data_IF_548714625516
#
_entry.id   IF_548714625516
#
_cell.length_a   1.000
_cell.length_b   1.000
_cell.length_c   1.000
_cell.angle_alpha   90.00
_cell.angle_beta   90.00
_cell.angle_gamma   90.00
#
_symmetry.space_group_name_H-M   'P 1'
#
loop_
_entity.id
_entity.type
_entity.pdbx_description
1 polymer ?
#
# COMPACT_ATOMS: atom_id res chain seq x y z
N UNK A 1 -21.01 7.65 16.60
CA UNK A 1 -21.50 6.16 16.45
C UNK A 1 -20.70 5.50 15.92
N UNK A 2 -20.00 5.87 14.72
CA UNK A 2 -18.74 5.04 14.38
C UNK A 2 -16.91 5.49 14.89
N UNK A 3 -17.80 6.94 15.94
CA UNK A 3 -16.20 7.81 16.63
C UNK A 3 -15.94 6.35 18.19
N UNK A 4 -17.48 5.74 18.57
CA UNK A 4 -16.86 4.86 19.71
C UNK A 4 -16.08 3.96 18.99
N UNK A 5 -16.02 2.96 18.31
CA UNK A 5 -15.76 2.10 17.35
C UNK A 5 -14.09 2.51 17.40
N UNK A 6 -13.65 3.59 16.98
CA UNK A 6 -12.12 4.37 17.09
C UNK A 6 -11.87 4.51 18.76
N UNK A 7 -12.75 4.83 19.49
CA UNK A 7 -12.28 4.61 21.25
C UNK A 7 -12.16 3.52 21.70
N UNK A 8 -12.88 2.74 21.26
CA UNK A 8 -12.96 1.20 21.80
C UNK A 8 -11.64 0.13 21.54
N UNK A 9 -11.29 1.03 20.06
CA UNK A 9 -10.25 0.04 19.55
C UNK A 9 -8.99 0.72 20.42
N UNK A 10 -9.04 2.22 20.43
CA UNK A 10 -7.96 2.56 21.04
C UNK A 10 -7.53 2.59 22.64
N UNK A 11 -8.66 2.55 23.08
CA UNK A 11 -8.62 2.22 24.89
C UNK A 11 -7.77 1.06 25.26
N UNK A 12 -7.10 0.24 24.73
CA UNK A 12 -6.37 -0.68 25.43
C UNK A 12 -4.96 -0.01 25.30
N UNK A 13 -4.56 0.88 24.76
CA UNK A 13 -3.68 2.01 24.62
C UNK A 13 -3.29 2.55 26.12
N UNK A 14 -4.30 2.44 27.20
CA UNK A 14 -3.82 2.97 28.54
C UNK A 14 -2.69 2.10 29.40
N UNK A 15 -2.59 1.38 29.24
CA UNK A 15 -1.84 0.17 29.44
C UNK A 15 -0.11 0.39 28.86
N UNK A 16 -0.58 0.53 27.74
CA UNK A 16 0.99 0.46 27.04
C UNK A 16 1.53 2.05 27.27
N UNK A 17 0.66 3.27 27.67
CA UNK A 17 1.06 4.44 28.08
C UNK A 17 1.33 4.55 29.89
N UNK A 18 0.89 3.79 30.51
CA UNK A 18 0.92 3.85 31.65
C UNK A 18 2.66 2.80 31.67
N UNK A 19 2.91 1.60 31.03
CA UNK A 19 4.14 1.14 31.24
C UNK A 19 5.23 1.76 30.57
N UNK A 20 5.28 2.98 29.16
CA UNK A 20 5.95 3.95 29.09
C UNK A 20 6.02 5.08 30.29
N UNK A 21 5.30 5.35 30.95
CA UNK A 21 5.31 6.20 31.96
C UNK A 21 6.46 5.54 33.02
N UNK A 22 6.18 4.55 33.22
CA UNK A 22 7.45 3.74 34.30
C UNK A 22 8.70 3.50 33.63
N UNK A 23 8.76 3.95 32.79
CA UNK A 23 10.67 3.97 31.61
C UNK A 23 10.51 2.02 31.01
N UNK A 24 9.36 1.87 31.07
CA UNK A 24 9.48 0.97 29.88
C UNK A 24 8.86 0.98 28.57
N UNK A 25 9.76 1.32 27.59
CA UNK A 25 9.17 1.23 26.07
C UNK A 25 9.53 0.28 25.35
N UNK A 26 9.79 -0.96 25.73
CA UNK A 26 9.73 -2.21 25.38
C UNK A 26 8.90 -2.61 24.31
N UNK A 27 7.86 -2.00 24.24
CA UNK A 27 6.80 -1.95 23.22
C UNK A 27 7.01 -0.78 22.38
N UNK A 28 7.58 0.21 22.40
CA UNK A 28 7.60 1.29 21.64
C UNK A 28 8.50 2.01 21.16
N UNK A 29 9.97 1.51 21.58
CA UNK A 29 11.22 1.72 21.36
C UNK A 29 11.49 1.29 19.85
N UNK A 30 12.00 1.97 19.09
CA UNK A 30 12.51 0.99 18.04
C UNK A 30 13.61 0.16 17.87
N UNK A 31 12.90 -0.34 16.85
CA UNK A 31 13.60 -2.08 17.12
C UNK A 31 14.19 -2.18 15.56
N UNK A 32 15.10 -2.27 15.31
CA UNK A 32 15.14 -2.70 13.61
C UNK A 32 14.95 -4.07 13.18
N UNK A 33 14.04 -3.98 12.08
CA UNK A 33 14.28 -5.58 11.55
C UNK A 33 14.68 -5.44 10.29
N UNK A 34 15.63 -6.48 9.78
CA UNK A 34 16.02 -6.20 8.45
C UNK A 34 15.53 -7.70 8.16
N UNK A 35 14.66 -7.24 6.90
CA UNK A 35 13.90 -8.40 5.82
C UNK A 35 14.62 -8.44 4.65
N UNK A 36 14.83 -9.81 4.55
CA UNK A 36 15.54 -9.89 3.21
C UNK A 36 14.49 -9.49 2.02
N UNK A 37 15.27 -8.75 1.28
CA UNK A 37 14.57 -8.34 -0.11
C UNK A 37 13.89 -6.88 0.36
N UNK A 38 13.50 -6.65 1.28
CA UNK A 38 13.07 -5.43 1.75
C UNK A 38 13.53 -4.57 2.52
N UNK A 39 14.79 -4.85 3.11
CA UNK A 39 15.61 -3.56 3.80
C UNK A 39 15.28 -3.41 5.16
N UNK A 40 15.48 -2.79 5.94
CA UNK A 40 15.33 -2.35 7.66
C UNK A 40 13.87 -1.69 7.75
N UNK A 41 13.37 -2.27 8.43
CA UNK A 41 12.14 -1.61 9.21
C UNK A 41 11.91 -1.45 10.64
N UNK A 42 10.98 -0.72 11.28
CA UNK A 42 11.19 -1.16 12.69
C UNK A 42 9.76 -2.07 12.91
N UNK A 43 10.14 -2.48 13.91
CA UNK A 43 9.06 -3.68 14.54
C UNK A 43 8.12 -2.94 15.06
N UNK A 44 7.86 -2.18 15.90
CA UNK A 44 7.48 -0.99 16.95
C UNK A 44 6.90 -0.13 16.39
N UNK A 45 6.73 0.26 14.76
CA UNK A 45 6.02 1.55 14.09
C UNK A 45 4.78 1.40 15.00
N UNK A 46 3.91 0.39 14.58
CA UNK A 46 2.70 0.24 14.31
C UNK A 46 2.22 0.67 16.04
N UNK A 47 2.88 0.35 16.96
CA UNK A 47 2.80 0.44 18.08
C UNK A 47 3.17 1.72 18.70
N UNK A 48 3.72 2.03 18.44
CA UNK A 48 4.16 3.56 18.81
C UNK A 48 3.13 4.38 17.94
N UNK A 49 2.56 4.34 16.91
CA UNK A 49 1.85 5.20 16.23
C UNK A 49 -0.10 5.15 17.06
N UNK A 50 -0.59 3.57 17.81
CA UNK A 50 -1.27 3.46 18.23
C UNK A 50 -1.36 4.32 19.32
N UNK A 51 -0.15 4.93 20.18
CA UNK A 51 -0.07 5.27 21.08
C UNK A 51 0.05 6.77 21.12
N UNK A 52 0.27 7.35 19.78
CA UNK A 52 0.78 8.41 19.34
C UNK A 52 -0.92 8.71 19.58
N UNK A 53 -1.81 8.29 18.89
CA UNK A 53 -3.29 8.50 18.45
C UNK A 53 -4.07 8.45 19.65
N UNK A 54 -3.62 7.65 20.73
CA UNK A 54 -3.78 7.70 22.24
C UNK A 54 -3.79 8.99 22.82
N UNK A 55 -2.53 9.21 22.59
CA UNK A 55 -2.07 10.93 23.63
C UNK A 55 -2.84 11.74 22.50
N UNK A 56 -3.26 11.84 21.00
CA UNK A 56 -3.79 12.58 20.68
C UNK A 56 -5.31 12.75 20.78
N UNK A 57 -6.48 12.13 20.94
CA UNK A 57 -7.66 11.42 21.17
C UNK A 57 -8.11 11.74 22.41
N UNK A 58 -7.25 11.04 23.57
CA UNK A 58 -7.61 11.33 24.73
C UNK A 58 -7.24 12.68 25.36
N UNK A 59 -6.18 13.80 24.75
CA UNK A 59 -5.65 14.58 25.04
C UNK A 59 -4.77 15.10 25.93
N UNK A 60 -3.84 13.75 26.22
CA UNK A 60 -3.11 13.45 27.40
C UNK A 60 -1.84 14.37 27.06
N UNK A 61 -1.58 15.35 27.96
CA UNK A 61 -0.57 16.23 27.70
C UNK A 61 0.70 15.67 28.78
N UNK A 62 1.36 15.32 27.98
CA UNK A 62 2.94 14.47 28.61
C UNK A 62 4.33 14.42 27.78
N UNK A 63 4.95 15.73 28.06
CA UNK A 63 5.83 16.10 27.19
C UNK A 63 7.16 15.52 26.89
N UNK A 64 7.49 15.19 28.15
CA UNK A 64 8.23 14.11 27.95
C UNK A 64 8.01 12.63 27.09
N UNK A 65 6.88 12.15 27.80
CA UNK A 65 6.98 11.05 26.85
C UNK A 65 6.96 11.74 25.53
N UNK A 66 5.96 12.58 25.11
CA UNK A 66 5.80 12.75 23.86
C UNK A 66 7.30 12.88 22.86
N UNK A 67 8.03 13.86 23.99
CA UNK A 67 9.48 14.02 22.92
C UNK A 67 10.56 12.95 23.28
N UNK A 68 10.36 11.55 24.15
CA UNK A 68 10.92 10.49 23.85
C UNK A 68 10.49 9.65 22.92
N UNK A 69 8.92 9.15 22.18
CA UNK A 69 8.69 8.89 21.20
C UNK A 69 9.24 9.58 19.79
N UNK A 70 8.95 11.20 19.96
CA UNK A 70 9.59 11.82 19.13
C UNK A 70 10.90 11.13 18.20
N UNK A 71 11.73 10.63 19.44
CA UNK A 71 13.14 10.35 18.98
C UNK A 71 13.54 9.07 18.60
N UNK A 72 12.33 8.02 18.99
CA UNK A 72 12.40 6.61 18.61
C UNK A 72 11.94 6.81 16.86
N UNK A 73 10.75 7.87 16.90
CA UNK A 73 10.30 7.93 15.42
C UNK A 73 11.62 8.66 14.65
N UNK A 74 12.26 9.33 14.89
CA UNK A 74 13.05 10.01 14.13
C UNK A 74 14.43 8.68 13.80
N UNK A 75 14.41 7.46 14.86
CA UNK A 75 15.78 6.65 14.48
C UNK A 75 15.25 5.71 13.50
N UNK A 76 13.77 5.48 13.19
CA UNK A 76 13.23 5.05 12.26
C UNK A 76 13.36 5.54 10.91
N UNK A 77 13.05 6.60 10.72
CA UNK A 77 12.69 7.70 9.59
C UNK A 77 13.92 7.73 8.90
N UNK A 78 15.57 7.88 10.02
CA UNK A 78 16.98 8.14 9.71
C UNK A 78 16.94 6.85 8.72
N UNK A 79 16.78 5.51 9.15
CA UNK A 79 17.16 4.19 8.95
C UNK A 79 16.93 3.32 8.47
N UNK A 80 15.25 3.17 8.05
CA UNK A 80 14.78 2.78 7.08
C UNK A 80 14.89 2.79 5.47
N UNK A 81 14.66 1.77 5.30
CA UNK A 81 15.34 1.53 3.94
C UNK A 81 13.96 1.72 3.32
N UNK A 82 13.27 2.08 3.74
CA UNK A 82 11.90 2.43 2.69
C UNK A 82 11.60 3.95 2.85
N UNK A 83 11.52 5.05 2.40
CA UNK A 83 11.49 6.11 2.53
C UNK A 83 9.88 7.07 3.03
N UNK A 84 9.89 8.12 3.73
CA UNK A 84 8.20 7.92 4.47
C UNK A 84 8.49 9.27 5.64
N UNK A 85 7.45 10.01 5.76
CA UNK A 85 7.19 11.23 6.64
C UNK A 85 6.58 9.88 7.82
N UNK A 86 5.71 9.45 7.58
CA UNK A 86 4.65 8.32 8.42
C UNK A 86 3.82 9.34 9.34
N UNK A 87 2.81 9.15 9.60
CA UNK A 87 1.79 9.25 10.36
C UNK A 87 2.39 9.67 12.27
N UNK A 88 2.66 8.47 12.83
CA UNK A 88 3.23 8.50 13.73
C UNK A 88 4.43 9.83 14.58
N UNK A 89 5.23 10.31 13.10
CA UNK A 89 6.05 11.43 13.08
C UNK A 89 5.08 12.51 13.00
N UNK A 90 3.64 12.79 12.17
CA UNK A 90 3.59 13.55 12.33
C UNK A 90 2.54 14.05 13.53
N UNK A 91 1.90 13.24 14.32
CA UNK A 91 0.66 13.44 15.20
C UNK A 91 2.40 13.77 16.65
N UNK A 92 2.92 12.82 16.50
CA UNK A 92 3.87 13.50 17.27
C UNK A 92 4.28 14.97 17.59
N UNK A 93 4.83 14.96 16.30
CA UNK A 93 5.48 16.73 15.81
C UNK A 93 4.28 18.02 16.68
N UNK A 94 2.76 17.69 16.06
CA UNK A 94 1.42 18.29 16.48
C UNK A 94 1.44 18.10 17.90
N UNK A 95 1.30 17.20 18.42
CA UNK A 95 1.74 17.04 20.16
C UNK A 95 2.49 17.95 20.66
N UNK A 96 4.24 17.76 20.59
CA UNK A 96 5.04 18.85 20.62
C UNK A 96 5.41 19.74 20.63
N UNK A 97 4.49 20.21 19.35
CA UNK A 97 4.36 21.91 19.04
C UNK A 97 3.57 22.47 20.22
N UNK A 98 2.66 21.87 21.05
CA UNK A 98 2.12 22.40 22.38
C UNK A 98 3.23 22.93 22.86
N UNK A 99 4.31 22.22 23.56
CA UNK A 99 5.18 22.16 24.62
C UNK A 99 6.41 22.92 23.71
N UNK A 100 6.49 23.72 22.70
CA UNK A 100 7.41 24.56 21.95
C UNK A 100 7.39 26.15 21.99
N UNK A 101 6.89 26.36 22.71
CA UNK A 101 6.38 28.18 22.44
C UNK A 101 7.78 28.73 22.70
N UNK A 102 8.76 28.04 23.61
CA UNK A 102 9.84 28.84 23.49
C UNK A 102 11.28 28.44 22.33
N UNK A 103 10.64 27.53 21.50
CA UNK A 103 11.67 26.69 20.45
C UNK A 103 12.64 25.56 21.16
N UNK A 104 12.78 24.67 22.47
CA UNK A 104 13.34 24.26 22.91
C UNK A 104 13.03 23.17 21.87
N UNK A 105 12.06 22.25 20.77
CA UNK A 105 11.81 21.47 19.96
C UNK A 105 12.31 21.78 18.83
N UNK A 106 12.95 22.99 18.20
CA UNK A 106 13.35 23.44 16.82
C UNK A 106 14.39 22.76 15.83
N UNK A 107 15.51 21.85 16.97
CA UNK A 107 16.31 21.27 16.58
C UNK A 107 16.02 19.32 16.43
N UNK A 108 14.62 19.24 16.87
CA UNK A 108 14.50 17.86 16.83
C UNK A 108 13.25 18.29 15.21
N UNK A 109 12.12 18.99 15.11
CA UNK A 109 11.82 19.42 13.95
C UNK A 109 12.72 19.71 12.95
N UNK A 110 13.93 20.23 12.63
CA UNK A 110 15.02 20.37 11.93
C UNK A 110 15.61 18.79 11.76
N UNK A 111 15.76 18.02 13.05
CA UNK A 111 15.90 16.77 12.59
C UNK A 111 15.05 15.65 11.66
N UNK A 112 13.93 16.28 12.07
CA UNK A 112 12.53 15.30 11.47
C UNK A 112 12.34 15.77 10.10
N UNK A 113 12.70 16.94 9.83
CA UNK A 113 12.67 17.81 8.43
C UNK A 113 13.64 16.75 7.43
N UNK A 114 14.91 16.44 8.09
CA UNK A 114 16.55 16.35 6.90
C UNK A 114 16.40 14.64 7.14
N UNK A 115 15.25 14.00 8.07
CA UNK A 115 16.05 12.82 8.34
C UNK A 115 15.51 11.49 7.02
N UNK A 116 15.02 12.10 6.21
CA UNK A 116 14.98 11.06 5.04
C UNK A 116 14.72 11.84 4.00
N UNK A 117 14.73 11.76 2.34
CA UNK A 117 13.68 12.29 1.21
C UNK A 117 12.33 12.97 1.03
N UNK A 118 11.44 12.22 1.68
CA UNK A 118 10.17 12.39 1.79
C UNK A 118 9.84 13.40 3.02
N UNK A 119 10.49 13.17 3.88
CA UNK A 119 10.75 14.44 4.65
C UNK A 119 11.03 15.54 4.39
N UNK A 120 12.11 16.12 3.63
CA UNK A 120 12.60 16.74 3.26
C UNK A 120 11.60 17.84 2.07
N UNK A 121 11.30 16.20 1.65
CA UNK A 121 10.22 17.52 0.70
C UNK A 121 8.64 17.91 1.01
N UNK A 122 8.42 17.00 2.30
CA UNK A 122 6.67 17.18 2.60
C UNK A 122 6.59 17.23 3.93
N UNK A 123 7.81 17.20 5.02
CA UNK A 123 7.12 17.48 6.56
C UNK A 123 6.73 18.71 7.11
N UNK A 124 5.60 19.02 7.35
CA UNK A 124 5.43 20.19 7.96
C UNK A 124 5.45 20.20 9.51
N UNK A 125 5.69 20.68 10.67
CA UNK A 125 6.06 21.29 12.03
C UNK A 125 4.81 21.79 12.33
N UNK A 126 4.34 22.56 11.06
CA UNK A 126 2.67 23.38 11.55
C UNK A 126 1.59 22.91 11.01
N UNK A 127 1.61 21.22 10.84
CA UNK A 127 0.62 20.74 9.87
C UNK A 127 -0.68 20.32 11.11
N UNK A 128 -1.39 21.06 10.81
CA UNK A 128 -2.60 20.66 12.51
C UNK A 128 -3.24 19.05 12.13
N UNK A 129 -3.68 18.68 13.07
CA UNK A 129 -4.49 18.20 13.58
C UNK A 129 -5.71 18.09 14.34
N UNK A 130 -6.87 17.79 14.07
CA UNK A 130 -7.95 17.36 15.06
C UNK A 130 -7.44 16.67 15.84
N UNK A 131 -8.23 17.23 17.01
CA UNK A 131 -7.68 16.57 18.32
C UNK A 131 -8.94 16.31 18.88
N UNK A 132 -10.71 16.31 18.35
CA UNK A 132 -11.47 15.75 18.39
C UNK A 132 -11.52 14.95 17.68
N UNK A 133 -12.03 13.34 18.07
CA UNK A 133 -12.72 12.59 17.20
C UNK A 133 -13.69 12.38 16.58
N UNK A 134 -14.14 13.74 16.86
CA UNK A 134 -15.44 14.27 16.51
C UNK A 134 -15.66 15.27 15.28
N UNK A 135 -14.77 15.64 14.94
CA UNK A 135 -13.85 16.33 13.61
C UNK A 135 -13.85 15.26 12.41
N UNK A 136 -13.45 14.04 12.58
CA UNK A 136 -13.13 13.59 11.44
C UNK A 136 -14.39 12.17 10.89
N UNK A 137 -14.33 12.12 9.58
CA UNK A 137 -15.09 11.91 8.84
C UNK A 137 -14.64 10.04 9.27
N UNK A 138 -16.16 9.50 8.96
CA UNK A 138 -16.22 8.05 8.83
C UNK A 138 -14.90 7.77 7.83
N UNK A 139 -14.68 8.17 6.68
CA UNK A 139 -13.97 7.21 5.70
C UNK A 139 -12.45 8.02 6.59
N UNK A 140 -12.25 8.82 7.55
CA UNK A 140 -10.72 8.89 8.18
C UNK A 140 -10.75 8.19 9.20
N UNK A 141 -12.08 7.55 9.91
CA UNK A 141 -11.82 6.83 10.83
C UNK A 141 -11.27 5.07 10.37
N UNK A 142 -12.02 4.82 8.98
CA UNK A 142 -11.99 3.69 8.34
C UNK A 142 -9.84 3.59 7.78
N UNK A 143 -9.52 4.66 7.68
CA UNK A 143 -7.99 5.20 7.23
C UNK A 143 -7.35 4.80 8.63
N UNK A 144 -8.09 5.34 9.73
CA UNK A 144 -6.77 5.69 11.34
C UNK A 144 -7.01 3.85 11.97
N UNK A 145 -8.17 3.06 11.58
CA UNK A 145 -8.11 1.85 11.67
C UNK A 145 -7.17 0.72 10.71
N UNK A 146 -7.34 1.43 9.62
CA UNK A 146 -6.37 0.37 8.58
C UNK A 146 -4.34 0.84 9.25
N UNK A 147 -4.43 1.85 8.95
CA UNK A 147 -3.04 2.60 9.70
C UNK A 147 -2.49 1.90 10.96
N UNK A 148 -3.75 1.61 11.96
CA UNK A 148 -3.12 1.15 13.27
C UNK A 148 -3.57 -0.04 13.38
N UNK A 149 -3.44 -0.97 12.04
CA UNK A 149 -3.78 -2.35 11.87
C UNK A 149 -4.71 -2.87 13.13
N UNK A 150 -6.17 -2.46 13.01
CA UNK A 150 -7.39 -3.06 13.99
C UNK A 150 -8.05 -3.71 12.78
N UNK A 151 -7.77 -4.85 11.86
CA UNK A 151 -8.82 -5.05 11.15
C UNK A 151 -9.91 -5.48 11.39
N UNK A 152 -10.55 -5.69 12.57
CA UNK A 152 -11.73 -5.46 12.94
C UNK A 152 -12.67 -4.62 12.81
N UNK A 153 -12.42 -3.68 13.73
CA UNK A 153 -12.76 -2.42 13.68
C UNK A 153 -12.96 -1.51 12.37
N UNK A 154 -11.80 -1.74 11.50
CA UNK A 154 -12.12 -1.24 10.22
C UNK A 154 -12.73 -2.08 9.22
N UNK A 155 -13.12 -3.47 9.12
CA UNK A 155 -14.37 -4.05 8.63
C UNK A 155 -15.27 -3.46 9.41
N UNK A 156 -15.47 -3.24 10.59
CA UNK A 156 -17.21 -2.94 10.90
C UNK A 156 -17.37 -1.16 10.56
N UNK A 157 -16.55 -0.62 10.08
CA UNK A 157 -16.35 0.76 9.95
C UNK A 157 -17.00 0.87 8.40
N UNK A 158 -16.42 0.12 7.72
CA UNK A 158 -16.54 -0.12 6.39
C UNK A 158 -17.39 -0.77 5.89
N UNK A 159 -18.28 -2.08 6.65
CA UNK A 159 -19.65 -1.70 6.83
C UNK A 159 -20.82 -0.92 6.52
N UNK A 160 -20.47 0.20 8.22
CA UNK A 160 -21.26 1.51 8.23
C UNK A 160 -21.07 2.38 6.85
N UNK A 161 -19.72 2.36 6.27
CA UNK A 161 -19.82 3.06 5.55
C UNK A 161 -20.48 2.59 3.55
N UNK A 162 -20.07 1.87 3.75
CA UNK A 162 -21.61 0.79 2.41
C UNK A 162 -22.93 0.97 2.63
N UNK A 163 -23.34 1.42 4.07
CA UNK A 163 -24.67 1.83 4.02
C UNK A 163 -25.44 3.01 3.42
N UNK A 164 -23.94 4.39 3.64
CA UNK A 164 -24.00 4.93 3.43
C UNK A 164 -24.05 5.33 1.61
N UNK A 165 -23.45 4.60 1.25
CA UNK A 165 -23.11 4.84 -0.61
C UNK A 165 -24.42 4.71 -1.47
N UNK A 166 -24.94 5.71 -1.67
CA UNK A 166 -26.01 6.00 -2.40
C UNK A 166 -25.99 5.36 -3.85
N UNK A 167 -24.92 5.48 -4.71
CA UNK A 167 -24.29 5.01 -6.23
C UNK A 167 -23.42 4.91 -6.23
N UNK A 168 -22.71 3.12 -6.40
CA UNK A 168 -21.64 2.96 -7.05
C UNK A 168 -20.64 3.52 -8.00
N UNK A 169 -20.13 4.74 -7.70
CA UNK A 169 -19.29 5.55 -8.68
C UNK A 169 -18.19 4.83 -8.74
N UNK A 170 -17.37 5.35 -9.86
CA UNK A 170 -16.15 4.81 -9.95
C UNK A 170 -14.89 5.25 -8.81
N UNK A 171 -15.36 6.27 -8.05
CA UNK A 171 -14.21 6.79 -6.66
C UNK A 171 -15.03 5.82 -5.85
N UNK A 172 -16.26 5.53 -5.31
CA UNK A 172 -16.79 4.86 -4.40
C UNK A 172 -16.00 3.17 -4.55
N UNK A 173 -15.95 2.78 -5.90
CA UNK A 173 -15.77 1.47 -6.08
C UNK A 173 -13.95 1.19 -5.72
N UNK A 174 -13.16 2.40 -5.83
CA UNK A 174 -12.08 2.44 -5.83
C UNK A 174 -11.55 2.34 -4.53
N UNK A 175 -12.33 3.59 -3.43
CA UNK A 175 -12.32 3.16 -2.25
C UNK A 175 -12.52 2.10 -1.63
N UNK A 176 -13.69 1.78 -2.08
CA UNK A 176 -13.90 0.00 -1.31
C UNK A 176 -12.90 -0.86 -1.44
N UNK A 177 -12.43 -0.64 -2.92
CA UNK A 177 -11.14 -1.73 -3.49
C UNK A 177 -10.02 -1.77 -2.04
N UNK A 178 -9.52 -0.49 -2.44
CA UNK A 178 -8.59 0.17 -1.07
C UNK A 178 -8.96 -0.46 0.03
N UNK A 179 -10.06 -0.76 1.04
CA UNK A 179 -10.51 -0.58 2.14
C UNK A 179 -10.38 -2.19 1.90
N UNK A 180 -11.11 -2.93 1.41
CA UNK A 180 -10.53 -4.26 1.38
C UNK A 180 -9.82 -4.89 1.32
N UNK A 181 -8.93 -4.16 0.31
CA UNK A 181 -7.01 -5.06 0.41
C UNK A 181 -6.80 -5.08 1.55
N UNK A 182 -6.91 -3.59 2.43
CA UNK A 182 -6.41 -3.27 3.76
C UNK A 182 -6.69 -3.94 5.02
N UNK A 183 -8.29 -4.86 4.70
CA UNK A 183 -8.95 -4.99 6.31
C UNK A 183 -8.81 -6.81 5.91
N UNK A 184 -8.41 -6.95 5.25
CA UNK A 184 -8.10 -9.23 4.74
C UNK A 184 -9.22 -9.56 3.72
N UNK A 185 -9.82 -8.17 3.42
CA UNK A 185 -11.70 -8.84 2.83
C UNK A 185 -11.46 -8.69 1.27
N UNK A 186 -9.76 -8.30 0.79
CA UNK A 186 -9.60 -8.72 -0.78
C UNK A 186 -10.43 -9.04 -1.66
N UNK A 187 -10.79 -10.51 -1.21
CA UNK A 187 -11.25 -11.51 -1.68
C UNK A 187 -12.77 -11.04 -2.17
N UNK A 188 -13.54 -9.65 -1.65
CA UNK A 188 -15.09 -9.26 -1.47
C UNK A 188 -14.69 -8.11 -2.93
N UNK A 189 -12.96 -8.12 -3.71
CA UNK A 189 -13.02 -6.99 -4.77
C UNK A 189 -13.90 -7.84 -5.95
N UNK A 190 -14.04 -9.10 -6.20
CA UNK A 190 -14.71 -9.34 -7.82
C UNK A 190 -16.22 -8.11 -7.63
N UNK A 191 -16.87 -7.81 -7.46
CA UNK A 191 -17.84 -7.07 -7.38
C UNK A 191 -17.71 -5.59 -7.96
N UNK A 192 -16.91 -5.05 -6.84
CA UNK A 192 -16.53 -3.34 -7.46
C UNK A 192 -15.38 -3.17 -8.86
N UNK A 193 -14.69 -4.23 -8.97
CA UNK A 193 -13.87 -4.07 -9.88
C UNK A 193 -14.93 -4.52 -10.97
N UNK A 194 -15.82 -5.49 -11.30
CA UNK A 194 -16.80 -5.68 -12.43
C UNK A 194 -17.69 -4.39 -12.52
N UNK A 195 -18.32 -3.55 -11.55
CA UNK A 195 -18.43 -2.44 -11.53
C UNK A 195 -17.71 -1.45 -12.17
N UNK A 196 -16.45 -1.44 -11.80
CA UNK A 196 -15.53 -0.27 -12.60
C UNK A 196 -15.54 -0.57 -13.75
N UNK A 197 -15.59 -2.30 -14.31
CA UNK A 197 -15.04 -2.26 -15.79
C UNK A 197 -16.52 -1.92 -16.64
N UNK A 198 -17.85 -2.06 -16.21
CA UNK A 198 -18.87 -1.78 -16.72
C UNK A 198 -18.73 -0.17 -16.51
N UNK A 199 -18.37 0.76 -15.68
CA UNK A 199 -18.87 2.40 -16.13
C UNK A 199 -17.77 2.87 -16.95
N UNK A 200 -16.58 1.74 -17.36
CA UNK A 200 -15.45 2.40 -18.15
C UNK A 200 -15.85 1.88 -19.40
N UNK A 201 -16.82 1.13 -19.32
CA UNK A 201 -17.54 0.51 -21.23
C UNK A 201 -18.19 1.78 -21.37
N UNK A 202 -19.07 1.70 -20.34
CA UNK A 202 -19.90 3.19 -20.59
C UNK A 202 -19.47 4.54 -21.07
N UNK A 203 -18.10 4.34 -20.47
CA UNK A 203 -17.87 5.93 -20.63
C UNK A 203 -16.90 5.98 -22.15
N UNK A 204 -16.65 4.81 -22.74
CA UNK A 204 -16.20 5.01 -23.59
C UNK A 204 -14.38 4.87 -24.23
N UNK A 205 -14.03 5.83 -22.86
CA UNK A 205 -12.78 6.02 -23.18
C UNK A 205 -11.85 4.68 -23.07
N UNK A 206 -10.78 4.37 -24.33
CA UNK A 206 -10.13 3.17 -24.62
C UNK A 206 -8.89 2.86 -22.89
N UNK A 207 -8.47 3.89 -22.99
CA UNK A 207 -7.58 3.33 -21.39
C UNK A 207 -8.26 2.99 -20.48
N UNK A 208 -9.60 4.17 -20.02
CA UNK A 208 -10.02 3.70 -18.82
C UNK A 208 -10.58 2.02 -19.17
N UNK A 209 -11.31 1.74 -19.77
CA UNK A 209 -11.80 0.25 -20.57
C UNK A 209 -10.58 -1.06 -20.27
N UNK A 210 -9.32 -0.45 -20.80
CA UNK A 210 -8.28 -1.32 -21.05
C UNK A 210 -7.44 -1.67 -19.28
N UNK A 211 -7.66 -0.24 -18.26
CA UNK A 211 -7.38 -0.43 -16.95
C UNK A 211 -8.25 -0.94 -16.20
N UNK A 212 -9.32 -0.69 -16.40
CA UNK A 212 -10.21 -2.11 -15.90
C UNK A 212 -10.49 -3.00 -16.45
N UNK A 213 -10.16 -3.90 -17.48
CA UNK A 213 -9.87 -5.27 -18.05
C UNK A 213 -9.03 -5.58 -17.13
N UNK A 214 -7.38 -5.14 -16.96
CA UNK A 214 -6.57 -5.53 -16.44
C UNK A 214 -6.47 -5.31 -14.77
N UNK A 215 -7.52 -4.62 -14.30
CA UNK A 215 -7.79 -4.65 -12.54
C UNK A 215 -8.48 -5.97 -12.52
N UNK A 216 -9.38 -6.28 -13.07
CA UNK A 216 -10.05 -7.24 -12.62
C UNK A 216 -9.90 -8.85 -13.02
N UNK A 217 -8.92 -8.75 -14.62
CA UNK A 217 -7.71 -9.93 -14.79
C UNK A 217 -6.86 -10.35 -13.28
N UNK A 218 -5.97 -9.09 -13.34
CA UNK A 218 -4.91 -8.93 -11.72
C UNK A 218 -5.89 -9.90 -10.73
N UNK A 219 -7.28 -9.49 -10.42
CA UNK A 219 -7.91 -9.87 -9.29
C UNK A 219 -8.10 -11.59 -9.66
N UNK A 220 -8.30 -11.90 -10.68
CA UNK A 220 -8.81 -13.29 -10.93
C UNK A 220 -7.48 -14.20 -10.89
N UNK A 221 -6.46 -13.61 -11.64
CA UNK A 221 -4.77 -14.17 -10.96
C UNK A 221 -4.10 -14.14 -9.98
N UNK A 222 -4.48 -13.34 -9.12
CA UNK A 222 -4.25 -13.17 -7.69
C UNK A 222 -5.24 -14.40 -6.75
N UNK A 223 -6.12 -14.13 -7.31
CA UNK A 223 -7.32 -15.08 -6.41
C UNK A 223 -7.06 -16.90 -7.36
N UNK A 224 -6.14 -17.18 -8.10
CA UNK A 224 -5.88 -18.39 -8.70
C UNK A 224 -7.74 -18.86 -9.22
N UNK A 225 -8.47 -17.79 -10.24
CA UNK A 225 -9.12 -18.18 -10.80
C UNK A 225 -9.11 -18.48 -12.05
N UNK A 226 -8.37 -19.37 -12.64
CA UNK A 226 -7.59 -19.19 -14.25
C UNK A 226 -9.01 -19.31 -15.05
N UNK A 227 -10.31 -19.81 -14.84
CA UNK A 227 -11.28 -19.51 -15.86
C UNK A 227 -11.45 -17.83 -16.47
N UNK A 228 -12.47 -17.61 -15.56
CA UNK A 228 -12.09 -16.13 -15.54
C UNK A 228 -10.91 -15.27 -16.33
N UNK A 229 -10.36 -15.39 -15.15
CA UNK A 229 -8.85 -14.42 -16.09
C UNK A 229 -8.79 -14.61 -16.98
N UNK A 230 -8.45 -16.02 -17.72
CA UNK A 230 -8.57 -16.41 -18.82
C UNK A 230 -9.61 -15.64 -19.63
N UNK A 231 -11.47 -16.17 -19.56
CA UNK A 231 -11.95 -15.23 -20.13
C UNK A 231 -12.21 -13.57 -20.37
N UNK A 232 -11.67 -13.24 -18.80
CA UNK A 232 -11.27 -11.50 -18.49
C UNK A 232 -10.55 -11.07 -20.07
N UNK A 233 -9.32 -11.98 -20.01
CA UNK A 233 -7.98 -11.75 -20.82
C UNK A 233 -8.75 -11.65 -22.53
N UNK A 234 -9.28 -12.47 -22.25
CA UNK A 234 -9.81 -12.34 -23.80
C UNK A 234 -10.46 -11.57 -24.68
N UNK A 235 -11.33 -10.90 -23.39
CA UNK A 235 -12.45 -10.12 -24.13
C UNK A 235 -11.88 -8.75 -23.96
N UNK A 236 -11.01 -8.70 -22.77
CA UNK A 236 -10.20 -7.37 -22.95
C UNK A 236 -9.45 -7.28 -24.48
N UNK A 237 -8.83 -8.17 -25.21
CA UNK A 237 -8.06 -8.60 -26.31
C UNK A 237 -9.35 -8.39 -27.74
N UNK A 238 -10.55 -8.76 -26.99
CA UNK A 238 -11.52 -8.69 -28.35
C UNK A 238 -11.88 -7.41 -28.60
N UNK A 239 -11.81 -6.48 -27.60
CA UNK A 239 -12.64 -4.47 -27.65
C UNK A 239 -11.46 -3.75 -27.79
N UNK A 240 -10.22 -4.14 -27.25
CA UNK A 240 -9.18 -3.15 -27.44
C UNK A 240 -7.70 -3.60 -28.48
N UNK A 241 -7.46 -2.33 -28.77
CA UNK A 241 -6.00 -2.30 -30.13
C UNK A 241 -4.91 -2.55 -29.12
N UNK A 242 -3.76 -2.66 -29.90
CA UNK A 242 -2.25 -2.53 -29.21
C UNK A 242 -1.83 -1.22 -28.39
N UNK A 243 -2.39 0.10 -29.45
CA UNK A 243 -2.03 1.33 -29.21
C UNK A 243 -3.03 1.44 -27.28
N UNK A 244 -4.29 0.89 -27.34
CA UNK A 244 -4.81 1.79 -25.74
C UNK A 244 -4.08 0.61 -24.63
N UNK A 245 -3.54 -0.41 -24.56
CA UNK A 245 -2.83 -1.67 -24.16
C UNK A 245 -1.62 -0.70 -24.03
N UNK A 246 -1.08 -0.69 -24.83
CA UNK A 246 0.32 -0.17 -25.06
C UNK A 246 0.89 1.41 -24.25
N UNK A 247 -0.45 2.00 -23.88
CA UNK A 247 -0.05 3.37 -22.91
C UNK A 247 0.12 3.30 -21.39
N UNK A 248 1.30 3.89 -21.54
CA UNK A 248 2.01 4.12 -19.94
C UNK A 248 2.06 3.07 -19.42
N UNK A 249 2.65 2.53 -18.39
CA UNK A 249 3.48 1.56 -17.36
C UNK A 249 2.00 -0.05 -17.30
N UNK A 250 1.45 0.31 -18.44
CA UNK A 250 -0.22 -0.66 -17.93
C UNK A 250 0.10 -1.87 -19.12
N UNK A 251 1.16 -2.01 -20.03
CA UNK A 251 1.49 -3.32 -21.06
C UNK A 251 2.17 -4.36 -19.99
N UNK A 252 3.38 -3.58 -19.21
CA UNK A 252 4.21 -3.68 -18.48
C UNK A 252 3.50 -4.95 -17.07
N UNK A 253 2.89 -3.84 -16.48
CA UNK A 253 1.77 -4.81 -15.37
C UNK A 253 1.02 -5.70 -15.50
N UNK A 254 0.16 -5.86 -17.03
CA UNK A 254 -0.37 -7.04 -17.52
C UNK A 254 0.46 -8.05 -17.80
N UNK A 255 1.82 -8.12 -18.75
CA UNK A 255 2.87 -8.62 -18.85
C UNK A 255 3.29 -9.29 -17.93
N UNK A 256 3.24 -8.77 -16.57
CA UNK A 256 3.38 -9.11 -15.12
C UNK A 256 2.21 -10.40 -14.81
N UNK A 257 1.07 -9.89 -14.72
CA UNK A 257 0.00 -10.60 -14.32
C UNK A 257 -0.28 -11.91 -15.20
N UNK A 258 0.05 -11.95 -16.49
CA UNK A 258 0.26 -12.73 -17.80
C UNK A 258 1.09 -14.04 -17.46
N UNK A 259 2.21 -13.37 -17.42
CA UNK A 259 3.82 -14.27 -16.85
C UNK A 259 2.80 -14.97 -15.48
N UNK A 260 2.68 -13.96 -14.62
CA UNK A 260 1.96 -15.11 -13.27
C UNK A 260 0.68 -16.02 -13.25
N UNK A 261 0.06 -15.81 -14.31
CA UNK A 261 -1.32 -16.63 -14.73
C UNK A 261 -0.48 -17.73 -15.39
N UNK A 262 0.34 -18.08 -16.14
CA UNK A 262 1.54 -18.89 -16.89
C UNK A 262 2.30 -20.13 -15.89
N UNK A 263 2.64 -18.85 -15.10
CA UNK A 263 3.46 -19.56 -13.89
C UNK A 263 2.50 -20.55 -13.07
N UNK A 264 1.51 -20.20 -12.90
CA UNK A 264 0.18 -20.94 -12.33
C UNK A 264 -0.45 -22.08 -12.80
N UNK A 265 -0.92 -22.06 -14.04
CA UNK A 265 -1.35 -22.67 -14.90
C UNK A 265 -0.93 -22.65 -16.46
N UNK A 266 0.56 -23.31 -16.30
CA UNK A 266 1.35 -23.56 -17.69
C UNK A 266 0.30 -23.96 -18.87
N UNK A 267 -0.55 -25.57 -18.38
CA UNK A 267 -1.13 -26.09 -19.24
C UNK A 267 -2.61 -25.07 -20.22
N UNK A 268 -2.96 -24.49 -19.59
CA UNK A 268 -4.49 -23.87 -19.76
C UNK A 268 -4.27 -22.76 -20.19
N UNK A 269 -2.98 -21.65 -19.90
CA UNK A 269 -2.38 -20.69 -19.95
C UNK A 269 -1.40 -20.39 -21.27
N UNK A 270 -1.41 -21.72 -21.83
CA UNK A 270 -0.69 -21.84 -23.10
C UNK A 270 -0.89 -20.31 -24.27
N UNK A 271 -2.21 -20.41 -24.32
CA UNK A 271 -2.56 -19.26 -25.45
C UNK A 271 -2.22 -17.99 -24.89
N UNK A 272 -1.93 -17.30 -23.44
CA UNK A 272 -2.09 -16.50 -22.61
C UNK A 272 -0.39 -16.32 -22.66
N UNK A 273 0.77 -17.37 -22.95
CA UNK A 273 1.70 -17.03 -23.12
C UNK A 273 2.43 -16.93 -24.85
N UNK A 274 1.60 -17.35 -25.55
CA UNK A 274 1.84 -17.02 -26.95
C UNK A 274 1.36 -15.78 -27.44
N UNK A 275 0.81 -14.95 -26.75
CA UNK A 275 0.69 -13.38 -26.92
C UNK A 275 1.19 -12.63 -26.09
N UNK A 276 2.07 -12.71 -24.79
CA UNK A 276 3.17 -12.09 -24.13
C UNK A 276 4.52 -12.48 -24.73
N UNK A 277 4.83 -13.49 -25.53
CA UNK A 277 5.94 -13.74 -25.95
C UNK A 277 6.93 -13.01 -26.68
N UNK A 278 6.03 -12.01 -27.62
CA UNK A 278 6.90 -11.37 -28.62
C UNK A 278 6.82 -10.09 -28.15
N UNK A 279 6.10 -9.07 -26.77
CA UNK A 279 6.62 -8.27 -26.35
C UNK A 279 7.69 -8.50 -25.04
N UNK A 280 8.01 -9.69 -24.96
CA UNK A 280 8.96 -10.25 -24.34
C UNK A 280 10.67 -10.17 -24.63
N UNK A 281 10.08 -10.06 -25.64
CA UNK A 281 11.34 -10.11 -27.23
C UNK A 281 11.39 -8.96 -27.62
N UNK A 282 10.70 -8.18 -27.34
CA UNK A 282 10.78 -6.94 -27.92
C UNK A 282 11.41 -5.89 -26.85
N UNK A 283 11.14 -6.15 -25.47
CA UNK A 283 11.53 -5.15 -24.63
C UNK A 283 13.05 -5.39 -23.78
N UNK A 284 13.51 -5.36 -24.77
CA UNK A 284 14.95 -6.26 -23.80
C UNK A 284 15.56 -5.55 -22.94
N UNK A 285 15.36 -4.03 -22.62
CA UNK A 285 15.97 -3.65 -21.87
C UNK A 285 14.75 -2.21 -20.86
N UNK A 286 13.91 -2.69 -20.95
CA UNK A 286 12.18 -1.94 -20.03
C UNK A 286 11.59 -3.00 -19.14
N UNK A 287 11.84 -4.19 -18.85
CA UNK A 287 11.83 -5.03 -17.67
C UNK A 287 12.43 -5.06 -16.33
N UNK A 288 11.48 -4.62 -15.53
CA UNK A 288 11.71 -4.82 -14.01
C UNK A 288 12.34 -5.78 -13.63
N UNK A 289 12.99 -6.15 -12.43
CA UNK A 289 13.14 -7.39 -12.03
C UNK A 289 12.52 -8.55 -11.58
N UNK A 290 11.05 -7.92 -11.21
CA UNK A 290 9.64 -9.02 -10.84
C UNK A 290 9.61 -9.37 -11.70
N UNK A 291 8.95 -8.68 -13.43
CA UNK A 291 8.90 -9.15 -14.85
C UNK A 291 9.98 -10.18 -15.06
N UNK A 292 10.99 -9.79 -14.96
CA UNK A 292 12.22 -11.06 -15.41
C UNK A 292 12.06 -12.41 -15.07
N UNK A 293 12.37 -12.01 -13.30
CA UNK A 293 11.59 -13.45 -12.61
C UNK A 293 10.43 -14.34 -13.13
N UNK A 294 9.51 -13.83 -13.09
CA UNK A 294 8.39 -14.16 -13.63
C UNK A 294 8.09 -14.47 -15.24
N UNK A 295 8.68 -13.74 -15.93
CA UNK A 295 8.98 -14.10 -16.87
C UNK A 295 9.74 -15.43 -17.47
N UNK A 296 10.89 -15.24 -16.57
CA UNK A 296 12.13 -16.67 -16.91
C UNK A 296 11.56 -17.96 -16.19
N UNK A 297 10.48 -17.68 -15.53
CA UNK A 297 9.75 -18.97 -14.82
C UNK A 297 8.68 -19.32 -16.06
N UNK A 298 7.93 -18.54 -16.55
CA UNK A 298 6.90 -19.03 -17.34
C UNK A 298 7.79 -19.62 -18.33
N UNK A 299 8.61 -19.09 -19.16
CA UNK A 299 9.03 -19.31 -20.26
C UNK A 299 9.72 -21.19 -19.84
N UNK A 300 10.48 -21.42 -18.91
CA UNK A 300 11.01 -22.69 -18.52
C UNK A 300 9.63 -23.72 -18.70
N UNK A 301 8.46 -23.46 -17.67
CA UNK A 301 7.19 -23.97 -17.45
C UNK A 301 6.91 -24.42 -19.16
N UNK A 302 6.94 -23.35 -19.92
CA UNK A 302 6.61 -23.50 -21.42
C UNK A 302 7.54 -24.14 -22.29
N UNK A 303 8.80 -24.79 -21.94
CA UNK A 303 9.62 -25.53 -22.54
C UNK A 303 10.28 -24.34 -23.55
N UNK A 304 10.29 -23.27 -23.34
CA UNK A 304 10.39 -22.07 -24.24
C UNK A 304 12.28 -21.34 -24.29
N UNK A 305 12.60 -21.57 -25.07
CA UNK A 305 14.07 -21.23 -25.37
C UNK A 305 14.31 -19.70 -24.69
N UNK A 306 13.43 -19.52 -24.95
CA UNK A 306 13.21 -17.56 -24.39
C UNK A 306 13.88 -17.63 -23.18
N UNK A 307 13.68 -18.42 -22.21
CA UNK A 307 14.24 -18.58 -20.68
C UNK A 307 15.80 -18.30 -20.50
N UNK A 308 16.25 -18.92 -21.56
CA UNK A 308 17.96 -18.76 -21.59
C UNK A 308 18.27 -17.37 -21.62
N UNK A 309 17.46 -16.82 -22.74
CA UNK A 309 17.86 -15.25 -23.16
C UNK A 309 17.16 -14.15 -22.19
N UNK A 310 16.87 -14.29 -21.42
CA UNK A 310 15.70 -13.74 -20.54
C UNK A 310 16.47 -13.65 -19.14
N UNK A 311 17.20 -14.67 -19.02
CA UNK A 311 18.29 -14.84 -17.74
C UNK A 311 19.30 -14.83 -18.42
N UNK A 312 20.11 -14.30 -19.37
CA UNK A 312 21.12 -13.45 -19.97
C UNK A 312 21.39 -11.68 -19.65
N UNK A 313 19.76 -11.56 -19.98
CA UNK A 313 19.28 -10.06 -19.68
C UNK A 313 19.02 -10.02 -18.51
N UNK A 314 18.30 -10.33 -17.94
CA UNK A 314 18.59 -10.56 -15.80
C UNK A 314 19.50 -10.12 -15.63
N UNK A 315 20.45 -11.24 -16.09
CA UNK A 315 22.07 -10.54 -15.19
C UNK A 315 22.63 -9.59 -15.71
N UNK A 316 22.36 -9.34 -16.90
CA UNK A 316 22.96 -8.06 -17.25
C UNK A 316 22.68 -6.32 -16.55
N UNK A 317 21.12 -6.47 -16.70
CA UNK A 317 20.23 -5.88 -15.86
C UNK A 317 20.41 -5.70 -13.90
N UNK A 318 20.88 -6.55 -12.92
CA UNK A 318 21.29 -6.91 -11.94
C UNK A 318 22.60 -5.98 -12.37
N UNK A 319 23.68 -6.42 -13.15
CA UNK A 319 24.98 -5.70 -12.89
C UNK A 319 25.06 -4.31 -13.15
N UNK A 320 24.02 -3.77 -13.88
CA UNK A 320 23.95 -2.04 -14.11
C UNK A 320 23.32 -1.82 -12.99
N UNK A 321 22.29 -2.24 -11.99
CA UNK A 321 21.11 -1.59 -11.39
C UNK A 321 21.81 -1.75 -9.56
N UNK A 322 22.99 -2.50 -9.35
CA UNK A 322 23.57 -2.53 -8.31
C UNK A 322 25.16 -1.59 -8.34
N UNK A 323 24.92 -0.93 -9.30
CA UNK A 323 26.27 0.30 -9.16
C UNK A 323 26.08 1.29 -8.82
#
# INVERSE_FOLDING_TARGET
>A
MYQEIIREMLAGQAKTLENARSGDFSEVCWDAERVPGDGTRDKHYTARLRLACYLLFWQVQDERLTADLFGEELKDRETNSFQGIGTSLEILTFLLSHFNADGRYDKLFERAKNANFDCACGYDKNQPFPENLGDYTLTDCIHIAITTQYPAAARQLVGLWKTGVTEWTQAACQELIYFNSNTGCGSENEEPNRRLLTLAQQAGKPFALASAYHSLFRFYVRARRCPEALETFQAMRQRLDSAAIGRGNLLNSLLEDCTELVCAFPEDARPVWHWVKPYLQTMSDSLYGNLYKKAIRAARLMGDPLSSELSSQYRRWIAETRR
#
